data_IF_012255302878
#
_entry.id   IF_012255302878
#
_cell.length_a   1.000
_cell.length_b   1.000
_cell.length_c   1.000
_cell.angle_alpha   90.00
_cell.angle_beta   90.00
_cell.angle_gamma   90.00
#
_symmetry.space_group_name_H-M   'P 1'
#
loop_
_entity.id
_entity.type
_entity.pdbx_description
1 polymer ?
#
# COMPACT_ATOMS: atom_id res chain seq x y z
N UNK A 1 -0.25 6.87 -12.27
CA UNK A 1 0.91 7.67 -12.38
C UNK A 1 1.93 7.10 -11.24
N UNK A 2 1.59 7.92 -10.27
CA UNK A 2 2.60 7.65 -8.86
C UNK A 2 2.92 6.52 -7.86
N UNK A 3 2.05 5.96 -8.36
CA UNK A 3 1.85 4.36 -7.77
C UNK A 3 3.03 3.35 -8.35
N UNK A 4 2.80 3.55 -9.67
CA UNK A 4 3.25 2.72 -10.84
C UNK A 4 4.91 3.44 -11.10
N UNK A 5 5.20 4.50 -10.65
CA UNK A 5 6.61 5.18 -10.17
C UNK A 5 7.19 4.76 -9.27
N UNK A 6 6.19 4.51 -8.43
CA UNK A 6 7.12 4.98 -6.80
C UNK A 6 6.79 3.12 -6.06
N UNK A 7 6.22 2.36 -5.98
CA UNK A 7 5.62 1.28 -5.51
C UNK A 7 5.35 -0.14 -5.82
N UNK A 8 5.00 -0.30 -6.91
CA UNK A 8 4.86 -1.24 -8.19
C UNK A 8 6.46 -2.37 -7.83
N UNK A 9 7.65 -1.67 -8.13
CA UNK A 9 8.39 -2.50 -7.67
C UNK A 9 8.53 -3.39 -6.48
N UNK A 10 8.06 -2.76 -5.39
CA UNK A 10 7.52 -3.76 -4.30
C UNK A 10 6.41 -4.68 -4.23
N UNK A 11 5.45 -3.92 -4.01
CA UNK A 11 3.76 -4.25 -4.37
C UNK A 11 3.46 -4.82 -5.73
N UNK A 12 4.35 -4.63 -6.94
CA UNK A 12 3.84 -5.25 -8.35
C UNK A 12 2.73 -4.64 -8.96
N UNK A 13 2.64 -4.36 -10.36
CA UNK A 13 2.52 -3.75 -11.19
C UNK A 13 0.79 -3.66 -10.73
N UNK A 14 0.12 -5.16 -10.31
CA UNK A 14 -1.58 -4.99 -10.41
C UNK A 14 -1.61 -4.88 -8.82
N UNK A 15 -0.66 -4.26 -7.92
CA UNK A 15 -0.63 -4.39 -6.33
C UNK A 15 -0.88 -5.63 -5.63
N UNK A 16 -0.33 -6.79 -6.35
CA UNK A 16 -0.89 -7.91 -6.08
C UNK A 16 0.17 -8.36 -4.54
N UNK A 17 1.30 -8.05 -4.52
CA UNK A 17 2.49 -8.20 -3.93
C UNK A 17 3.72 -8.90 -4.61
N UNK A 18 4.84 -8.05 -4.19
CA UNK A 18 5.91 -9.19 -4.35
C UNK A 18 6.70 -8.79 -3.18
N UNK A 19 8.38 -8.12 -3.23
CA UNK A 19 8.39 -7.93 -2.13
C UNK A 19 7.92 -7.23 -0.91
N UNK A 20 7.18 -6.30 -0.94
CA UNK A 20 5.82 -6.05 -0.41
C UNK A 20 4.64 -6.22 -0.06
N UNK A 21 3.65 -6.47 0.65
CA UNK A 21 2.21 -7.00 0.89
C UNK A 21 1.42 -7.14 -0.23
N UNK A 22 0.39 -7.78 -0.26
CA UNK A 22 -0.77 -7.35 -1.41
C UNK A 22 -1.52 -6.56 -0.72
N UNK A 23 -1.70 -5.30 -1.82
CA UNK A 23 -2.88 -4.46 -1.42
C UNK A 23 -4.21 -4.35 -1.97
N UNK A 24 -4.40 -5.34 -2.75
CA UNK A 24 -6.19 -5.90 -3.17
C UNK A 24 -7.44 -6.56 -2.37
N UNK A 25 -6.68 -7.15 -1.38
CA UNK A 25 -7.61 -8.07 -0.21
C UNK A 25 -8.01 -7.15 0.67
N UNK A 26 -8.34 -7.66 2.12
CA UNK A 26 -8.78 -7.23 3.11
C UNK A 26 -8.19 -7.39 4.30
N UNK A 27 -6.88 -7.64 4.13
CA UNK A 27 -6.12 -7.57 5.03
C UNK A 27 -4.53 -6.77 5.48
N UNK A 28 -4.55 -6.03 6.74
CA UNK A 28 -3.47 -5.29 6.61
C UNK A 28 -2.83 -5.09 7.56
N UNK A 29 -1.21 -5.00 7.60
CA UNK A 29 -0.15 -5.16 8.49
C UNK A 29 -0.65 -4.27 9.42
N UNK A 30 -0.97 -3.09 9.16
CA UNK A 30 -0.43 -2.07 9.56
C UNK A 30 -2.05 -0.74 9.53
N UNK A 31 -3.34 -1.92 8.81
CA UNK A 31 -4.43 -0.93 8.96
C UNK A 31 -4.85 -0.23 8.02
N UNK A 32 -6.29 -0.97 7.49
CA UNK A 32 -6.65 -0.12 6.07
C UNK A 32 -7.65 1.14 6.05
N UNK A 33 -7.72 1.71 7.09
CA UNK A 33 -8.26 3.11 7.17
C UNK A 33 -7.52 4.37 6.36
N UNK A 34 -8.22 4.94 5.67
CA UNK A 34 -7.21 5.79 4.42
C UNK A 34 -6.66 6.35 5.59
N UNK A 35 -6.64 7.01 6.67
CA UNK A 35 -5.30 7.76 7.42
C UNK A 35 -4.56 6.84 7.89
N UNK A 36 -4.49 5.87 8.05
CA UNK A 36 -3.20 4.31 8.26
C UNK A 36 -2.73 4.38 7.22
N UNK A 37 -3.14 4.03 6.02
CA UNK A 37 -2.35 3.89 4.60
C UNK A 37 -1.64 5.48 4.73
N UNK A 38 -2.35 6.21 4.44
CA UNK A 38 -1.21 8.01 4.64
C UNK A 38 -0.24 7.83 5.03
N UNK A 39 -0.50 7.49 6.64
CA UNK A 39 0.57 7.28 8.03
C UNK A 39 1.72 6.18 7.39
N UNK A 40 1.49 5.11 6.73
CA UNK A 40 2.27 4.45 6.13
C UNK A 40 3.56 4.39 4.93
N UNK A 41 2.55 5.71 4.40
CA UNK A 41 3.02 5.75 3.33
C UNK A 41 4.31 7.37 3.83
N UNK A 42 3.64 8.25 4.44
CA UNK A 42 4.27 9.20 4.94
C UNK A 42 5.45 9.04 5.68
N UNK A 43 5.70 7.61 6.94
CA UNK A 43 6.35 7.60 7.83
C UNK A 43 7.20 6.33 7.49
N UNK A 44 6.64 5.65 6.51
CA UNK A 44 7.11 4.02 5.95
C UNK A 44 7.72 3.45 7.06
N UNK A 45 7.81 1.90 6.57
CA UNK A 45 8.29 1.12 7.88
C UNK A 45 10.01 0.68 7.50
N UNK A 46 10.47 1.39 8.07
CA UNK A 46 11.99 1.32 7.40
C UNK A 46 12.13 -0.24 7.71
N UNK A 47 12.47 -0.49 9.21
CA UNK A 47 12.77 -2.18 9.83
C UNK A 47 11.76 -3.22 9.11
N UNK A 48 11.13 -3.09 7.51
CA UNK A 48 10.55 -3.54 6.95
C UNK A 48 10.76 -3.53 5.77
N UNK A 49 11.59 -2.20 5.38
CA UNK A 49 12.25 -2.41 4.23
C UNK A 49 11.24 -1.19 3.39
N UNK A 50 9.64 -0.75 3.86
CA UNK A 50 8.78 0.57 3.54
C UNK A 50 9.78 1.77 3.50
N UNK A 51 10.22 2.78 2.45
CA UNK A 51 10.43 3.67 2.50
C UNK A 51 9.50 5.03 2.98
N UNK A 52 10.17 5.95 3.98
CA UNK A 52 9.29 7.38 4.28
C UNK A 52 9.44 8.25 3.05
N UNK A 53 8.24 8.78 2.79
CA UNK A 53 7.70 9.07 1.21
C UNK A 53 7.60 10.64 2.07
N UNK A 54 7.62 10.75 2.81
CA UNK A 54 7.93 12.83 3.62
C UNK A 54 7.98 13.84 2.86
N UNK A 55 9.74 13.31 2.70
CA UNK A 55 10.48 13.65 1.81
C UNK A 55 10.92 14.30 0.42
N UNK A 56 9.96 12.88 0.03
CA UNK A 56 10.22 12.67 -1.63
C UNK A 56 8.70 13.05 -2.50
N UNK A 57 7.55 13.41 -1.72
CA UNK A 57 6.20 13.65 -1.94
C UNK A 57 5.77 14.70 -1.24
N UNK A 58 4.42 15.69 -1.38
CA UNK A 58 3.90 16.45 -1.04
C UNK A 58 2.81 15.87 -0.12
N UNK A 59 2.09 16.46 0.84
CA UNK A 59 1.29 16.22 1.86
C UNK A 59 -0.03 15.27 0.11
N UNK A 60 -0.20 16.50 -0.75
CA UNK A 60 -1.26 16.13 -1.82
C UNK A 60 -1.02 14.79 -2.43
N UNK A 61 0.29 14.63 -2.84
CA UNK A 61 0.69 13.43 -3.89
C UNK A 61 0.63 12.37 -2.85
N UNK A 62 0.53 12.14 -1.44
CA UNK A 62 0.79 11.19 -1.49
C UNK A 62 -0.58 10.74 -0.19
N UNK A 63 -1.29 11.74 -0.27
CA UNK A 63 -3.33 11.41 -0.47
C UNK A 63 -3.70 11.41 -1.99
N UNK A 64 -3.20 11.19 -2.92
CA UNK A 64 -3.69 10.38 -4.02
C UNK A 64 -3.04 9.16 -3.96
N UNK A 65 -1.93 8.75 -3.61
CA UNK A 65 -1.70 7.27 -3.68
C UNK A 65 -2.03 6.45 -2.44
N UNK A 66 -2.61 7.16 -1.56
CA UNK A 66 -3.26 6.45 -0.83
C UNK A 66 -4.98 6.48 -0.81
N UNK A 67 -5.42 7.16 -1.68
CA UNK A 67 -6.99 7.18 -2.35
C UNK A 67 -6.40 5.73 -3.31
N UNK A 68 -5.65 5.75 -4.30
CA UNK A 68 -5.26 4.70 -4.95
C UNK A 68 -5.13 3.74 -4.79
N UNK A 69 -4.69 3.59 -3.36
CA UNK A 69 -4.60 1.95 -3.02
C UNK A 69 -5.29 1.96 -1.99
N UNK A 70 -6.10 2.39 -1.73
CA UNK A 70 -7.54 2.07 -0.84
C UNK A 70 -8.56 1.50 -2.15
N UNK A 71 -8.61 1.80 -3.22
CA UNK A 71 -9.27 1.96 -4.29
C UNK A 71 -9.37 0.74 -4.56
N UNK A 72 -8.22 -0.08 -4.46
CA UNK A 72 -7.66 -1.59 -5.24
C UNK A 72 -8.26 -2.46 -4.19
N UNK A 73 -8.99 -2.20 -3.09
CA UNK A 73 -9.24 -3.25 -2.42
C UNK A 73 -10.51 -3.93 -2.79
N UNK A 74 -10.30 -5.18 -3.12
CA UNK A 74 -11.68 -5.98 -3.69
C UNK A 74 -10.90 -6.50 -5.71
N UNK A 75 -10.09 -5.74 -5.80
CA UNK A 75 -9.66 -6.26 -7.22
C UNK A 75 -8.76 -7.90 -7.12
N UNK A 76 -9.16 -8.47 -7.81
CA UNK A 76 -8.39 -10.15 -8.40
C UNK A 76 -7.49 -10.13 -9.11
N UNK A 77 -6.44 -9.78 -9.03
CA UNK A 77 -5.04 -9.78 -9.77
C UNK A 77 -4.85 -11.26 -10.21
N UNK A 78 -4.32 -11.83 -11.23
CA UNK A 78 -3.98 -13.40 -11.45
C UNK A 78 -3.10 -13.69 -10.41
N UNK A 79 -2.01 -13.55 -9.96
CA UNK A 79 -0.74 -13.99 -8.88
C UNK A 79 -0.88 -13.26 -6.80
N UNK A 80 -2.01 -13.18 -6.72
CA UNK A 80 -2.04 -12.69 -5.26
C UNK A 80 -1.55 -12.86 -4.32
N UNK A 81 -0.15 -12.17 -3.65
CA UNK A 81 0.22 -12.91 -2.67
C UNK A 81 -0.92 -13.26 -1.75
N UNK A 82 -0.31 -14.12 -1.06
CA UNK A 82 -1.35 -14.63 0.17
C UNK A 82 -1.91 -13.49 1.37
N UNK A 83 -2.71 -13.27 1.78
CA UNK A 83 -2.88 -12.53 2.86
C UNK A 83 -2.27 -12.17 3.92
N UNK A 84 -1.64 -11.04 4.42
CA UNK A 84 -0.78 -10.79 5.46
C UNK A 84 -1.63 -9.15 6.10
N UNK A 85 -1.61 -9.66 7.73
CA UNK A 85 -2.30 -9.19 8.96
C UNK A 85 -3.36 -9.07 8.78
N UNK A 86 -4.17 -8.49 9.89
CA UNK A 86 -5.42 -8.53 10.82
C UNK A 86 -6.19 -7.96 9.25
N UNK A 87 -7.87 -8.68 9.22
CA UNK A 87 -8.87 -8.69 8.37
C UNK A 87 -9.50 -7.51 8.82
N UNK A 88 -9.49 -5.91 8.00
CA UNK A 88 -9.93 -4.97 8.41
C UNK A 88 -11.77 -5.34 8.51
N UNK A 89 -11.77 -4.52 9.98
CA UNK A 89 -13.11 -4.49 10.32
C UNK A 89 -13.37 -5.92 11.31
N UNK A 90 -12.42 -7.22 11.92
CA UNK A 90 -12.09 -7.98 12.62
C UNK A 90 -12.25 -7.45 13.97
#
# INVERSE_FOLDING_TARGET
ALFIQNCVACHGENAQGVVGPNLTDEYWIHGGKISNIFKTIKYGVPEKGMISWEKQMSPKQMAEVSNYVKSLKGTNPANPKEPQGDKEGA
#
